data_IF_931658208825
#
_entry.id   IF_931658208825
#
_cell.length_a   1.000
_cell.length_b   1.000
_cell.length_c   1.000
_cell.angle_alpha   90.00
_cell.angle_beta   90.00
_cell.angle_gamma   90.00
#
_symmetry.space_group_name_H-M   'P 1'
#
loop_
_entity.id
_entity.type
_entity.pdbx_description
1 polymer ?
#
# COMPACT_ATOMS: atom_id res chain seq x y z
N UNK A 1 5.64 6.46 -21.75
CA UNK A 1 4.08 6.40 -21.41
C UNK A 1 3.70 5.27 -20.43
N UNK A 2 2.98 6.14 -19.53
CA UNK A 2 2.17 4.94 -18.76
C UNK A 2 0.93 4.51 -19.20
N UNK A 3 0.63 3.24 -19.49
CA UNK A 3 -0.75 3.05 -20.11
C UNK A 3 -2.25 2.79 -18.87
N UNK A 4 -2.76 3.52 -19.00
CA UNK A 4 -3.54 3.18 -18.27
C UNK A 4 -4.72 1.63 -18.23
N UNK A 5 -4.95 1.49 -17.47
CA UNK A 5 -6.13 0.10 -17.16
C UNK A 5 -7.49 0.51 -17.73
N UNK A 6 -8.11 0.37 -18.67
CA UNK A 6 -9.65 0.03 -18.62
C UNK A 6 -10.33 -0.90 -17.64
N UNK A 7 -11.22 0.57 -16.62
CA UNK A 7 -11.56 -0.51 -15.80
C UNK A 7 -12.87 -0.48 -15.55
N UNK A 8 -12.73 -1.25 -14.47
CA UNK A 8 -14.57 -1.87 -14.34
C UNK A 8 -15.54 -0.54 -13.56
N UNK A 9 -16.93 -1.37 -14.31
CA UNK A 9 -17.83 -0.04 -13.38
C UNK A 9 -17.46 -0.01 -11.74
N UNK A 10 -17.16 -0.72 -11.14
CA UNK A 10 -16.97 -0.77 -9.18
C UNK A 10 -15.65 -0.28 -9.34
N UNK A 11 -14.62 -0.14 -10.27
CA UNK A 11 -13.18 0.26 -10.25
C UNK A 11 -13.26 1.89 -10.18
N UNK A 12 -13.95 2.20 -11.06
CA UNK A 12 -14.30 3.28 -10.99
C UNK A 12 -15.39 4.34 -10.05
N UNK A 13 -16.39 3.79 -9.56
CA UNK A 13 -17.12 4.03 -8.82
C UNK A 13 -16.67 4.22 -7.27
N UNK A 14 -15.69 3.06 -7.03
CA UNK A 14 -13.99 3.84 -6.19
C UNK A 14 -13.45 4.64 -6.66
N UNK A 15 -13.11 5.43 -7.38
CA UNK A 15 -12.54 6.65 -7.61
C UNK A 15 -10.99 5.61 -8.11
N UNK A 16 -10.85 4.59 -8.19
CA UNK A 16 -9.49 3.79 -8.51
C UNK A 16 -9.04 4.50 -9.92
N UNK A 17 -7.52 4.60 -10.09
CA UNK A 17 -6.94 4.98 -11.20
C UNK A 17 -5.69 4.04 -11.25
N UNK A 18 -6.37 2.82 -11.51
CA UNK A 18 -5.36 1.72 -12.04
C UNK A 18 -4.22 2.30 -12.89
N UNK A 19 -2.88 1.99 -13.24
CA UNK A 19 -1.77 1.65 -14.59
C UNK A 19 -1.16 0.16 -14.34
N UNK A 20 -0.73 0.47 -15.66
CA UNK A 20 -0.09 -1.22 -16.06
C UNK A 20 1.19 -1.01 -15.54
N UNK A 21 1.77 -1.76 -14.47
CA UNK A 21 3.22 -1.54 -13.98
C UNK A 21 4.35 -2.54 -15.25
N UNK A 22 5.19 -2.11 -14.79
CA UNK A 22 5.84 -2.54 -16.26
C UNK A 22 6.61 -4.34 -15.65
N UNK A 23 6.26 -4.87 -14.67
CA UNK A 23 6.51 -6.12 -14.29
C UNK A 23 5.82 -7.13 -14.97
N UNK A 24 6.45 -8.17 -16.03
CA UNK A 24 5.66 -9.25 -16.74
C UNK A 24 5.70 -9.98 -15.90
N UNK A 25 4.17 -10.82 -15.26
CA UNK A 25 4.60 -11.98 -14.76
C UNK A 25 3.33 -12.57 -14.99
N UNK A 26 4.14 -13.97 -16.00
CA UNK A 26 3.65 -15.08 -16.79
C UNK A 26 3.69 -16.19 -15.74
N UNK A 27 2.07 -16.82 -16.11
CA UNK A 27 1.97 -18.02 -14.63
C UNK A 27 2.99 -18.44 -15.21
N UNK A 28 3.76 -19.60 -13.90
CA UNK A 28 4.36 -20.97 -13.85
C UNK A 28 5.48 -20.29 -14.24
N UNK A 29 6.44 -19.03 -15.02
CA UNK A 29 7.69 -18.52 -15.17
C UNK A 29 8.10 -18.24 -14.41
N UNK A 30 9.00 -18.41 -14.32
CA UNK A 30 10.22 -18.03 -13.17
C UNK A 30 11.04 -16.91 -13.60
N UNK A 31 11.53 -15.75 -13.07
CA UNK A 31 12.26 -15.18 -13.69
C UNK A 31 13.09 -14.54 -12.47
N UNK A 32 14.61 -14.25 -12.98
CA UNK A 32 15.67 -13.85 -11.74
C UNK A 32 16.63 -12.59 -12.08
N UNK A 33 16.00 -11.30 -11.81
CA UNK A 33 16.67 -10.15 -11.52
C UNK A 33 16.65 -9.22 -13.22
N UNK A 34 15.10 -9.86 -13.37
CA UNK A 34 15.22 -8.85 -14.54
C UNK A 34 15.17 -7.58 -14.74
N UNK A 35 15.95 -6.50 -15.62
CA UNK A 35 15.76 -5.12 -15.67
C UNK A 35 14.27 -4.63 -16.33
N UNK A 36 14.29 -3.61 -15.27
CA UNK A 36 12.87 -2.76 -15.95
C UNK A 36 13.33 -1.85 -16.09
N UNK A 37 13.68 -0.59 -15.70
CA UNK A 37 14.35 0.59 -16.32
C UNK A 37 15.95 1.05 -15.60
N UNK A 38 16.47 1.99 -16.10
CA UNK A 38 17.76 2.07 -15.40
C UNK A 38 17.41 3.78 -15.66
N UNK A 39 17.64 4.99 -14.33
CA UNK A 39 17.38 6.04 -14.06
C UNK A 39 17.98 7.07 -13.30
N UNK A 40 18.70 8.04 -13.57
CA UNK A 40 19.60 8.90 -12.58
C UNK A 40 18.73 9.84 -12.48
N UNK A 41 18.79 9.50 -10.85
CA UNK A 41 17.79 10.17 -9.92
C UNK A 41 18.86 11.63 -9.72
N UNK A 42 17.68 12.55 -10.02
CA UNK A 42 18.28 13.89 -9.53
C UNK A 42 18.14 14.25 -8.53
N UNK A 43 18.99 14.98 -7.95
CA UNK A 43 19.22 15.86 -6.09
C UNK A 43 17.95 15.91 -5.21
N UNK A 44 16.83 16.23 -6.16
CA UNK A 44 15.46 16.09 -5.91
C UNK A 44 14.70 15.09 -6.14
N UNK A 45 14.96 14.37 -6.97
CA UNK A 45 13.78 12.93 -6.56
C UNK A 45 14.66 12.06 -5.53
N UNK A 46 15.83 12.20 -5.10
CA UNK A 46 16.70 11.60 -3.89
C UNK A 46 15.82 11.90 -2.58
N UNK A 47 15.61 14.02 -2.87
CA UNK A 47 15.46 13.76 -1.68
C UNK A 47 13.88 13.25 -1.23
N UNK A 48 13.27 13.38 -2.28
CA UNK A 48 11.56 13.11 -2.70
C UNK A 48 11.38 11.54 -1.86
N UNK A 49 12.22 10.75 -3.00
CA UNK A 49 12.69 9.31 -2.52
C UNK A 49 12.79 8.70 -1.11
N UNK A 50 13.96 9.81 -0.29
CA UNK A 50 14.39 10.02 1.34
C UNK A 50 12.94 9.97 1.90
N UNK A 51 12.23 11.17 2.02
CA UNK A 51 10.95 11.81 2.80
C UNK A 51 10.35 10.35 2.71
N UNK A 52 10.07 9.72 1.10
CA UNK A 52 8.99 8.78 1.24
C UNK A 52 9.17 7.50 1.86
N UNK A 53 10.40 7.28 1.84
CA UNK A 53 11.13 5.59 2.85
C UNK A 53 10.96 6.23 4.25
N UNK A 54 11.41 8.18 4.94
CA UNK A 54 11.03 8.22 6.52
C UNK A 54 9.45 7.68 6.61
N UNK A 55 8.56 7.88 5.79
CA UNK A 55 7.06 8.34 6.17
C UNK A 55 6.76 6.67 5.68
N UNK A 56 7.70 5.45 5.39
CA UNK A 56 7.08 4.48 5.18
C UNK A 56 5.93 3.75 4.17
N UNK A 57 6.36 4.96 3.34
CA UNK A 57 5.66 4.86 2.08
C UNK A 57 5.92 3.49 1.20
N UNK A 58 4.58 3.17 1.10
CA UNK A 58 4.07 1.74 -0.10
C UNK A 58 3.87 1.93 -1.19
N UNK A 59 3.91 0.56 -2.21
CA UNK A 59 3.39 0.80 -3.29
C UNK A 59 2.27 -0.42 -3.26
N UNK A 60 1.21 0.02 -4.06
CA UNK A 60 0.20 -1.11 -3.95
C UNK A 60 0.17 -1.42 -5.60
N UNK A 61 -0.33 -2.93 -5.44
CA UNK A 61 -0.81 -3.14 -7.10
C UNK A 61 -1.54 -4.27 -6.96
N UNK A 62 -2.16 -4.64 -8.01
CA UNK A 62 -2.90 -5.92 -8.20
C UNK A 62 -2.51 -6.67 -9.27
N UNK A 63 -2.69 -8.64 -8.83
CA UNK A 63 -2.07 -9.24 -9.55
C UNK A 63 -3.29 -10.60 -9.86
N UNK A 64 -4.07 -10.56 -10.57
CA UNK A 64 -5.21 -11.83 -10.54
C UNK A 64 -6.47 -11.11 -9.32
N UNK A 65 -6.37 -9.99 -9.59
CA UNK A 65 -7.57 -8.90 -8.35
C UNK A 65 -6.64 -9.49 -6.84
N UNK A 66 -5.62 -10.35 -6.25
CA UNK A 66 -5.25 -10.04 -5.43
C UNK A 66 -4.22 -8.77 -5.28
N UNK A 67 -4.13 -8.41 -4.13
CA UNK A 67 -3.90 -6.57 -3.43
C UNK A 67 -2.48 -7.43 -3.18
N UNK A 68 -0.92 -6.72 -3.40
CA UNK A 68 0.10 -6.70 -3.28
C UNK A 68 0.64 -5.10 -2.69
N UNK A 69 1.42 -5.51 -1.65
CA UNK A 69 2.42 -4.37 -1.19
C UNK A 69 3.58 -4.65 -0.98
N UNK A 70 4.27 -3.23 -1.21
CA UNK A 70 5.88 -3.42 -1.25
C UNK A 70 5.94 -1.81 -0.40
N UNK A 71 6.87 -2.20 0.18
CA UNK A 71 7.91 -0.74 0.42
C UNK A 71 8.83 -0.33 -0.23
N UNK A 72 8.61 1.09 -0.25
CA UNK A 72 9.89 1.42 -1.28
C UNK A 72 11.41 1.82 -0.83
N UNK A 73 11.59 1.67 0.27
CA UNK A 73 12.90 1.43 0.98
C UNK A 73 12.40 0.84 2.30
N UNK A 74 13.92 1.12 3.04
CA UNK A 74 14.02 1.33 4.74
C UNK A 74 14.86 1.90 5.12
N UNK A 75 14.65 2.34 6.53
CA UNK A 75 15.75 3.23 7.56
C UNK A 75 16.31 2.09 7.91
N UNK A 76 17.94 2.24 8.25
CA UNK A 76 18.80 1.57 8.83
C UNK A 76 19.03 2.23 9.60
N UNK A 77 19.26 2.30 10.97
CA UNK A 77 19.31 2.76 12.30
C UNK A 77 20.42 1.95 12.71
N UNK A 78 21.65 2.43 12.71
CA UNK A 78 23.05 1.59 13.65
C UNK A 78 22.94 1.67 15.06
N UNK A 79 22.35 0.94 15.61
CA UNK A 79 22.22 0.56 17.04
C UNK A 79 23.49 0.72 17.78
N UNK A 80 24.30 1.07 17.13
CA UNK A 80 25.61 0.81 18.13
C UNK A 80 26.80 2.13 17.94
N UNK A 81 25.98 3.22 16.82
CA UNK A 81 27.06 4.22 16.31
C UNK A 81 25.84 5.52 16.43
N UNK A 82 25.95 6.08 17.09
CA UNK A 82 25.33 7.46 17.15
C UNK A 82 23.88 7.53 16.31
N UNK A 83 22.44 8.41 16.89
CA UNK A 83 21.10 8.25 16.55
C UNK A 83 21.53 9.19 15.20
N UNK A 84 22.81 9.66 15.10
CA UNK A 84 22.79 10.76 14.01
C UNK A 84 23.16 9.89 12.77
N UNK A 85 23.29 8.93 12.31
CA UNK A 85 24.06 8.42 11.07
C UNK A 85 23.01 7.38 10.88
N UNK A 86 21.32 7.65 10.88
CA UNK A 86 20.42 6.56 9.86
C UNK A 86 20.78 7.05 8.41
N UNK A 87 20.95 5.58 8.05
CA UNK A 87 21.14 5.15 6.36
C UNK A 87 19.56 4.99 5.72
N UNK A 88 19.57 5.70 4.63
CA UNK A 88 18.06 5.80 4.21
C UNK A 88 18.15 4.67 2.52
N UNK A 89 17.91 3.78 2.50
CA UNK A 89 18.19 2.62 1.86
C UNK A 89 16.66 2.57 0.71
N UNK A 90 17.24 2.75 -0.92
CA UNK A 90 15.56 2.75 -1.68
C UNK A 90 15.63 1.23 -2.55
N UNK A 91 14.88 0.50 -2.37
CA UNK A 91 15.25 -1.00 -2.87
C UNK A 91 14.98 -0.23 -4.13
N UNK A 92 15.49 -1.35 -5.16
CA UNK A 92 15.66 -1.33 -6.58
C UNK A 92 15.11 -2.52 -7.31
N UNK A 93 15.09 -3.57 -6.59
CA UNK A 93 14.89 -5.17 -6.63
C UNK A 93 13.44 -5.18 -6.33
N UNK A 94 12.47 -5.88 -6.94
CA UNK A 94 11.15 -6.09 -6.50
C UNK A 94 11.03 -7.92 -6.14
N UNK A 95 10.83 -8.43 -5.45
CA UNK A 95 10.88 -10.25 -5.61
C UNK A 95 9.51 -10.50 -4.96
N UNK A 96 8.64 -10.83 -6.44
CA UNK A 96 7.70 -11.42 -6.25
C UNK A 96 7.74 -13.10 -5.85
N UNK A 97 6.65 -13.52 -4.81
CA UNK A 97 6.47 -14.86 -4.53
C UNK A 97 4.97 -14.89 -4.44
N UNK A 98 5.07 -16.12 -5.86
CA UNK A 98 3.76 -16.42 -6.15
C UNK A 98 3.22 -17.80 -5.75
N UNK A 99 2.46 -17.92 -5.09
CA UNK A 99 1.78 -19.22 -4.61
C UNK A 99 0.59 -19.45 -5.64
N UNK A 100 0.70 -20.70 -5.91
CA UNK A 100 -0.72 -21.35 -7.00
C UNK A 100 -0.81 -22.83 -6.84
N UNK A 101 -1.88 -22.95 -6.99
CA UNK A 101 -2.58 -24.50 -6.54
C UNK A 101 -3.43 -24.91 -8.01
N UNK A 102 -3.14 -25.73 -8.76
CA UNK A 102 -3.25 -26.38 -10.14
C UNK A 102 -2.41 -25.04 -11.28
N UNK A 103 -3.97 -24.83 -12.03
CA UNK A 103 -4.31 -23.72 -12.38
C UNK A 103 -4.21 -22.06 -12.37
N UNK A 104 -4.53 -22.30 -10.46
CA UNK A 104 -5.22 -20.98 -9.97
C UNK A 104 -3.96 -19.75 -9.12
N UNK A 105 -3.93 -18.93 -9.52
CA UNK A 105 -2.73 -18.02 -8.47
C UNK A 105 -4.17 -17.85 -6.63
N UNK A 106 -2.78 -18.66 -5.88
CA UNK A 106 -3.45 -18.70 -4.22
C UNK A 106 -3.05 -17.14 -3.67
N UNK A 107 -1.89 -16.84 -3.88
CA UNK A 107 -1.38 -16.08 -2.93
C UNK A 107 -0.32 -15.18 -4.18
N UNK A 108 0.20 -13.77 -4.01
CA UNK A 108 1.28 -13.25 -4.31
C UNK A 108 1.80 -12.37 -3.12
N UNK A 109 3.50 -12.29 -3.03
CA UNK A 109 3.50 -11.30 -1.85
C UNK A 109 4.97 -10.87 -2.54
N UNK A 110 5.74 -9.46 -2.03
CA UNK A 110 6.54 -9.17 -2.39
C UNK A 110 7.52 -8.70 -0.98
N UNK A 111 8.67 -9.43 -1.65
CA UNK A 111 9.96 -9.45 -0.28
C UNK A 111 10.57 -8.33 -0.63
N UNK A 112 11.08 -7.62 0.04
CA UNK A 112 12.37 -7.10 -0.04
C UNK A 112 13.56 -7.36 -0.20
N UNK A 113 14.35 -6.67 -1.07
CA UNK A 113 15.42 -7.24 -0.85
C UNK A 113 16.89 -6.23 -0.66
N UNK A 114 17.04 -6.21 0.93
CA UNK A 114 17.61 -5.49 1.43
C UNK A 114 19.42 -5.49 0.69
N UNK A 115 19.86 -6.47 0.21
CA UNK A 115 20.95 -6.44 -0.07
C UNK A 115 21.56 -5.85 -1.57
N UNK A 116 20.52 -5.55 -2.31
CA UNK A 116 20.49 -4.65 -3.17
C UNK A 116 20.43 -3.22 -3.59
N UNK A 117 19.55 -3.29 -2.29
CA UNK A 117 19.55 -1.61 -2.20
C UNK A 117 19.81 -0.52 -2.19
N UNK A 118 19.75 0.88 -3.06
CA UNK A 118 21.10 1.97 -3.15
C UNK A 118 20.72 2.76 -2.03
N UNK A 119 21.64 3.41 -1.39
CA UNK A 119 21.96 4.48 -0.36
C UNK A 119 21.47 5.73 -1.45
N UNK A 120 20.53 6.38 -0.55
CA UNK A 120 20.18 7.56 -0.57
C UNK A 120 20.05 8.20 0.42
N UNK A 121 21.08 8.24 1.32
CA UNK A 121 21.13 9.09 2.27
C UNK A 121 21.98 10.98 2.08
N UNK A 122 22.93 10.85 1.02
CA UNK A 122 23.63 12.30 0.73
C UNK A 122 22.36 12.68 -0.52
N UNK A 123 22.91 14.25 -0.65
CA UNK A 123 21.79 15.09 -1.66
C UNK A 123 22.62 14.83 -3.04
N UNK A 124 22.82 13.67 -3.66
CA UNK A 124 23.54 13.79 -4.35
C UNK A 124 22.68 13.38 -5.76
N UNK A 125 23.14 12.71 -7.01
CA UNK A 125 22.52 12.22 -8.00
C UNK A 125 22.82 10.41 -7.65
N UNK A 126 22.15 10.11 -8.07
CA UNK A 126 22.28 8.69 -8.19
C UNK A 126 21.86 7.49 -9.29
N UNK A 127 22.75 7.02 -9.73
CA UNK A 127 21.82 6.22 -10.72
C UNK A 127 21.89 4.57 -10.19
N UNK A 128 20.23 4.41 -10.55
CA UNK A 128 19.30 3.51 -10.13
C UNK A 128 19.06 2.49 -11.04
N UNK A 129 19.26 1.27 -10.95
CA UNK A 129 18.65 0.07 -12.13
C UNK A 129 17.87 -0.68 -11.33
N UNK A 130 16.62 -0.56 -11.83
CA UNK A 130 15.27 -1.09 -11.25
C UNK A 130 15.04 -2.53 -11.96
N UNK A 131 15.26 -3.78 -11.01
CA UNK A 131 14.78 -4.79 -11.74
C UNK A 131 13.67 -5.74 -10.69
N UNK A 132 13.21 -6.90 -11.34
CA UNK A 132 12.22 -7.74 -9.99
C UNK A 132 12.83 -9.26 -10.98
N UNK A 133 12.28 -10.10 -9.76
CA UNK A 133 12.26 -11.67 -9.87
C UNK A 133 10.82 -12.04 -9.47
N UNK A 134 10.81 -13.12 -10.08
CA UNK A 134 9.66 -14.09 -9.51
C UNK A 134 9.81 -15.42 -9.71
N UNK A 135 8.94 -15.57 -8.66
CA UNK A 135 9.41 -16.57 -7.86
C UNK A 135 7.67 -17.53 -7.95
N UNK A 136 7.61 -19.26 -8.49
CA UNK A 136 6.61 -19.63 -8.43
C UNK A 136 6.58 -21.08 -7.19
N UNK A 137 5.87 -20.90 -6.43
CA UNK A 137 5.62 -21.87 -6.06
C UNK A 137 4.38 -22.73 -5.55
N UNK A 138 4.22 -24.19 -5.86
CA UNK A 138 2.75 -24.77 -5.32
C UNK A 138 2.44 -24.87 -4.11
N UNK A 139 1.62 -24.49 -3.57
CA UNK A 139 0.67 -24.70 -2.29
C UNK A 139 -1.15 -25.85 -2.62
N UNK A 140 -1.58 -26.81 -1.54
CA UNK A 140 -2.42 -27.30 -1.06
C UNK A 140 -3.78 -26.45 -0.88
N UNK A 141 -3.48 -25.22 -0.77
CA UNK A 141 -4.75 -23.75 -0.30
C UNK A 141 -5.76 -24.06 -1.65
N UNK A 142 -6.94 -24.35 -0.65
CA UNK A 142 -7.97 -24.34 -2.37
C UNK A 142 -8.27 -23.25 -2.67
N UNK A 143 -8.95 -22.60 -3.79
CA UNK A 143 -8.80 -21.30 -4.03
C UNK A 143 -9.72 -20.47 -3.44
N UNK A 144 -11.22 -21.30 -3.05
CA UNK A 144 -12.00 -20.92 -2.18
C UNK A 144 -11.44 -20.13 -0.50
N UNK A 145 -10.19 -20.32 0.01
CA UNK A 145 -9.82 -20.09 0.36
C UNK A 145 -8.78 -18.78 0.44
N UNK A 146 -8.59 -18.50 -0.82
CA UNK A 146 -7.50 -17.56 -1.26
C UNK A 146 -7.76 -16.39 -0.58
N UNK A 147 -9.21 -16.07 -0.30
CA UNK A 147 -9.11 -14.33 0.08
C UNK A 147 -8.42 -14.35 1.74
N UNK A 148 -9.02 -15.39 2.75
CA UNK A 148 -8.39 -15.42 4.04
C UNK A 148 -7.18 -14.97 4.56
N UNK A 149 -5.66 -14.85 4.02
CA UNK A 149 -4.95 -14.13 3.99
C UNK A 149 -5.48 -12.33 4.04
N UNK A 150 -5.60 -11.92 3.21
CA UNK A 150 -6.09 -10.81 3.22
C UNK A 150 -6.94 -9.93 3.72
N UNK A 151 -7.85 -10.76 3.92
CA UNK A 151 -8.85 -10.21 5.03
C UNK A 151 -8.15 -10.04 6.34
N UNK A 152 -7.27 -10.37 6.29
CA UNK A 152 -6.36 -10.77 7.90
C UNK A 152 -5.34 -9.37 7.90
N UNK A 153 -4.81 -9.05 6.62
CA UNK A 153 -3.83 -7.99 6.33
C UNK A 153 -4.66 -6.66 6.57
N UNK A 154 -5.95 -6.33 5.88
CA UNK A 154 -6.93 -5.03 5.56
C UNK A 154 -6.93 -4.77 6.61
N UNK A 155 -6.87 -5.35 8.07
CA UNK A 155 -6.77 -4.90 9.64
C UNK A 155 -5.72 -3.91 10.43
N UNK A 156 -4.43 -4.01 9.16
CA UNK A 156 -3.32 -2.93 9.88
C UNK A 156 -3.85 -1.45 10.36
N UNK A 157 -3.67 -1.11 11.07
CA UNK A 157 -3.72 -0.09 12.21
C UNK A 157 -4.46 1.49 11.55
N UNK A 158 -4.04 1.82 10.28
CA UNK A 158 -3.76 3.50 9.79
C UNK A 158 -5.45 3.01 9.17
N UNK A 159 -5.89 1.79 8.90
CA UNK A 159 -7.46 2.32 8.58
C UNK A 159 -8.43 2.03 9.36
N UNK A 160 -8.02 1.61 10.72
CA UNK A 160 -9.21 2.04 12.08
C UNK A 160 -9.20 3.09 12.79
N UNK A 161 -8.06 3.99 12.44
CA UNK A 161 -8.51 5.09 12.78
C UNK A 161 -9.37 6.58 12.30
N UNK A 162 -9.48 6.00 10.85
CA UNK A 162 -10.48 6.84 10.06
C UNK A 162 -11.70 6.23 10.01
N UNK A 163 -12.31 5.21 10.23
CA UNK A 163 -13.50 5.05 10.80
C UNK A 163 -13.87 5.00 11.70
N UNK A 164 -13.57 5.21 13.04
CA UNK A 164 -13.95 5.52 14.06
C UNK A 164 -14.07 6.74 14.27
N UNK A 165 -13.69 7.68 13.87
CA UNK A 165 -13.46 8.97 13.44
C UNK A 165 -14.63 9.73 12.75
N UNK A 166 -15.26 8.41 11.89
CA UNK A 166 -16.45 8.99 11.15
C UNK A 166 -17.62 8.97 12.16
N UNK A 167 -17.32 7.55 12.69
CA UNK A 167 -18.40 7.29 13.80
C UNK A 167 -18.98 8.19 15.01
N UNK A 168 -17.96 8.61 15.47
CA UNK A 168 -18.06 9.47 16.46
C UNK A 168 -18.48 11.20 16.19
N UNK A 169 -18.40 11.32 14.64
CA UNK A 169 -18.43 12.58 14.37
C UNK A 169 -20.53 12.85 14.12
N UNK A 170 -20.30 11.05 13.23
CA UNK A 170 -22.31 10.77 13.17
C UNK A 170 -22.68 11.03 14.73
N UNK A 171 -22.14 9.96 15.44
CA UNK A 171 -22.95 10.37 17.00
C UNK A 171 -23.16 11.21 17.47
N UNK A 172 -22.09 12.46 17.31
CA UNK A 172 -22.39 13.85 17.97
C UNK A 172 -23.60 14.52 17.42
N UNK A 173 -23.39 14.59 15.99
CA UNK A 173 -24.69 15.33 15.03
C UNK A 173 -25.64 14.73 15.50
N UNK A 174 -26.35 13.70 15.39
CA UNK A 174 -27.19 12.97 16.14
C UNK A 174 -28.14 13.53 17.43
N UNK A 175 -26.72 13.16 18.27
CA UNK A 175 -27.24 13.95 20.13
C UNK A 175 -27.63 15.26 19.94
N UNK A 176 -27.02 16.11 19.20
CA UNK A 176 -27.15 17.38 18.93
C UNK A 176 -28.58 17.81 18.58
N UNK A 177 -28.89 17.07 17.70
CA UNK A 177 -29.81 17.43 16.83
C UNK A 177 -31.00 17.18 17.37
N UNK A 178 -31.09 15.59 18.54
CA UNK A 178 -32.02 15.41 19.42
C UNK A 178 -32.59 16.26 20.46
N UNK A 179 -31.20 16.55 20.54
CA UNK A 179 -31.21 17.63 21.84
C UNK A 179 -31.88 19.25 21.58
N UNK A 180 -31.63 19.53 20.20
CA UNK A 180 -32.13 20.45 19.95
C UNK A 180 -34.09 20.76 20.09
N UNK A 181 -34.03 19.42 19.31
CA UNK A 181 -35.75 18.71 18.77
C UNK A 181 -36.57 18.74 20.18
N UNK A 182 -35.72 18.53 21.21
CA UNK A 182 -36.25 17.66 22.17
C UNK A 182 -36.31 19.56 22.76
N UNK A 183 -36.01 20.44 22.99
CA UNK A 183 -35.64 21.96 23.45
C UNK A 183 -37.02 22.44 22.85
N UNK A 184 -36.92 22.17 21.35
CA UNK A 184 -38.29 23.17 20.74
C UNK A 184 -39.50 22.08 21.24
N UNK A 185 -39.64 21.01 21.14
CA UNK A 185 -40.98 20.19 21.83
C UNK A 185 -41.51 20.63 22.67
N UNK A 186 -40.23 21.02 23.83
CA UNK A 186 -40.76 20.87 25.42
C UNK A 186 -41.13 22.42 25.41
N UNK A 187 -41.05 23.43 24.73
CA UNK A 187 -41.09 24.75 24.46
C UNK A 187 -42.03 25.07 23.64
N UNK A 188 -42.49 24.30 22.65
CA UNK A 188 -44.28 24.05 22.15
C UNK A 188 -44.80 23.02 23.14
N UNK A 189 -44.34 22.34 24.05
CA UNK A 189 -45.41 21.60 24.84
C UNK A 189 -45.39 22.88 26.16
N UNK A 190 -44.72 23.42 26.80
CA UNK A 190 -44.95 24.32 27.42
C UNK A 190 -45.97 25.70 27.48
N UNK A 191 -46.01 25.79 25.72
CA UNK A 191 -46.61 27.18 25.25
C UNK A 191 -47.98 26.64 25.59
N UNK A 192 -48.44 25.28 25.20
CA UNK A 192 -49.55 24.65 24.68
C UNK A 192 -50.61 24.56 26.06
N UNK A 193 -49.53 24.15 27.03
CA UNK A 193 -50.34 24.20 28.56
C UNK A 193 -50.32 24.90 29.75
N UNK A 194 -49.31 26.16 29.33
CA UNK A 194 -49.49 27.58 30.18
C UNK A 194 -50.41 27.99 29.45
#
# INVERSE_FOLDING_TARGET
DVKEKREALGEVLNGDRLVVAPYKLDFKVMKSSEPVCKKKLSKEEVVTFRQAVIKDYYFQMYYDDLPVWGFIGKVEKDSKNDPSQARYLLFNEVRFEVLYNNDRVIEISVQASPETAVDITEDKEVDVEFSYSASWRQTNTPFEARMERYSKSSSLPHHLEIHWFSIINSCVTVLLLTGFLATILMRVLKNDFV
#
